data_IF_652524809626
#
_entry.id   IF_652524809626
#
_cell.length_a   1.000
_cell.length_b   1.000
_cell.length_c   1.000
_cell.angle_alpha   90.00
_cell.angle_beta   90.00
_cell.angle_gamma   90.00
#
_symmetry.space_group_name_H-M   'P 1'
#
loop_
_entity.id
_entity.type
_entity.pdbx_description
1 polymer ?
#
# COMPACT_ATOMS: atom_id res chain seq x y z
N UNK A 1 -6.40 -0.31 -0.77
CA UNK A 1 -5.76 -0.18 -1.92
C UNK A 1 -6.85 0.95 -2.40
N UNK A 2 -6.16 1.97 -3.10
CA UNK A 2 -6.88 2.70 -3.87
C UNK A 2 -6.04 3.81 -4.76
N UNK A 3 -6.95 4.28 -6.10
CA UNK A 3 -6.34 5.11 -6.70
C UNK A 3 -5.84 6.43 -6.08
N UNK A 4 -5.36 7.54 -7.08
CA UNK A 4 -4.83 8.82 -6.98
C UNK A 4 -5.97 9.41 -6.31
N UNK A 5 -7.59 9.28 -6.82
CA UNK A 5 -8.86 10.03 -6.88
C UNK A 5 -9.03 9.34 -5.00
N UNK A 6 -8.72 8.14 -4.67
CA UNK A 6 -9.31 7.59 -3.56
C UNK A 6 -10.01 6.14 -4.01
N UNK A 7 -10.72 5.85 -5.52
CA UNK A 7 -11.66 5.15 -5.93
C UNK A 7 -11.07 3.78 -5.40
N UNK A 8 -11.53 2.59 -5.51
CA UNK A 8 -11.36 1.35 -5.16
C UNK A 8 -10.35 1.04 -6.32
N UNK A 9 -9.51 0.05 -6.24
CA UNK A 9 -8.95 -0.45 -7.53
C UNK A 9 -9.72 -1.48 -7.42
N UNK A 10 -10.29 -2.04 -8.77
CA UNK A 10 -10.58 -3.27 -9.57
C UNK A 10 -10.00 -4.46 -9.91
N UNK A 11 -10.47 -5.65 -9.82
CA UNK A 11 -10.25 -6.45 -10.57
C UNK A 11 -10.23 -7.04 -12.00
N UNK A 12 -9.97 -7.70 -12.29
CA UNK A 12 -10.52 -8.19 -13.99
C UNK A 12 -12.09 -8.09 -14.46
N UNK A 13 -12.79 -8.48 -13.09
CA UNK A 13 -13.98 -8.44 -13.16
C UNK A 13 -15.03 -7.28 -12.84
N UNK A 14 -14.56 -6.17 -12.48
CA UNK A 14 -14.46 -5.10 -12.40
C UNK A 14 -15.19 -5.23 -10.53
N UNK A 15 -14.68 -5.74 -9.94
CA UNK A 15 -14.47 -5.78 -8.77
C UNK A 15 -13.82 -5.09 -7.87
N UNK A 16 -13.88 -4.18 -6.47
CA UNK A 16 -12.71 -3.82 -5.70
C UNK A 16 -11.88 -5.08 -5.26
N UNK A 17 -10.46 -4.70 -5.26
CA UNK A 17 -9.15 -5.72 -4.84
C UNK A 17 -9.45 -5.35 -2.87
N UNK A 18 -9.85 -6.74 -2.58
CA UNK A 18 -10.31 -6.66 -1.11
C UNK A 18 -8.22 -6.86 -0.69
N UNK A 19 -7.93 -5.98 0.19
CA UNK A 19 -6.54 -5.70 0.54
C UNK A 19 -6.61 -5.95 2.31
N UNK A 20 -5.61 -6.15 3.37
CA UNK A 20 -6.41 -6.30 4.63
C UNK A 20 -4.51 -5.06 4.78
N UNK A 21 -5.03 -4.36 6.26
CA UNK A 21 -4.67 -3.64 7.06
C UNK A 21 -4.23 -3.74 8.11
N UNK A 22 -3.03 -3.77 8.71
CA UNK A 22 -2.97 -4.72 10.19
C UNK A 22 -2.28 -3.51 10.75
N UNK A 23 -3.00 -3.44 12.52
CA UNK A 23 -2.17 -2.34 13.21
C UNK A 23 -0.54 -3.27 14.15
N UNK A 24 0.35 -2.47 13.70
CA UNK A 24 1.39 -2.85 14.91
C UNK A 24 1.53 -1.97 15.99
N UNK A 25 1.94 -2.63 16.98
CA UNK A 25 2.32 -1.87 18.37
C UNK A 25 3.79 -1.77 18.40
N UNK A 26 4.59 -1.09 18.33
CA UNK A 26 6.41 -0.72 18.77
C UNK A 26 6.77 -1.12 19.59
N UNK A 27 7.90 -1.15 19.85
CA UNK A 27 8.32 -1.36 21.73
C UNK A 27 8.26 -0.23 22.47
N UNK A 28 8.43 1.13 21.78
CA UNK A 28 8.40 2.64 22.04
C UNK A 28 6.50 2.71 22.52
N UNK A 29 5.29 1.78 22.07
CA UNK A 29 4.79 2.17 22.56
C UNK A 29 3.40 2.83 21.52
N UNK A 30 4.48 3.36 19.99
CA UNK A 30 3.76 4.38 19.01
C UNK A 30 3.19 3.05 18.33
N UNK A 31 2.08 3.01 17.21
CA UNK A 31 1.26 2.34 16.41
C UNK A 31 1.69 2.71 15.40
N UNK A 32 1.52 1.66 14.46
CA UNK A 32 1.58 1.72 12.52
C UNK A 32 0.45 1.08 12.40
N UNK A 33 -0.02 1.27 10.72
CA UNK A 33 -0.73 0.33 9.91
C UNK A 33 0.30 0.02 9.02
N UNK A 34 0.18 -1.74 8.40
CA UNK A 34 1.42 -2.00 7.39
C UNK A 34 0.07 -2.21 6.51
N UNK A 35 -0.27 -1.96 5.49
CA UNK A 35 -1.06 -1.91 4.09
C UNK A 35 -0.41 -3.03 3.29
N UNK A 36 -1.28 -4.12 2.91
CA UNK A 36 -1.13 -4.85 2.17
C UNK A 36 -1.26 -4.76 0.86
N UNK A 37 -0.54 -4.68 0.03
CA UNK A 37 -0.73 -4.62 -1.57
C UNK A 37 -0.20 -5.36 -2.26
N UNK A 38 -0.01 -6.59 -2.10
CA UNK A 38 0.17 -7.83 -2.69
C UNK A 38 -0.46 -7.87 -4.28
N UNK A 39 -1.43 -7.35 -4.46
CA UNK A 39 -1.99 -7.44 -5.78
C UNK A 39 -1.54 -6.03 -6.61
N UNK A 40 -0.73 -5.59 -6.35
CA UNK A 40 -0.35 -4.34 -6.94
C UNK A 40 -1.30 -3.60 -7.36
N UNK A 41 -0.82 -2.52 -8.24
CA UNK A 41 -1.53 -1.71 -8.70
C UNK A 41 -1.19 -0.95 -10.21
N UNK A 42 -2.01 -1.45 -11.03
CA UNK A 42 -1.54 -0.18 -12.05
C UNK A 42 -3.06 0.67 -12.33
N UNK A 43 -3.03 2.35 -12.71
CA UNK A 43 -3.71 3.33 -12.39
C UNK A 43 -3.74 3.54 -14.25
N UNK A 44 -3.20 2.87 -15.48
CA UNK A 44 -3.13 3.21 -16.78
C UNK A 44 -2.99 4.26 -16.87
N UNK A 45 -2.42 5.37 -16.67
CA UNK A 45 -2.16 6.65 -16.67
C UNK A 45 -1.18 6.44 -17.86
N UNK A 46 -1.04 7.66 -18.80
CA UNK A 46 0.05 7.55 -19.34
C UNK A 46 1.66 7.50 -18.98
N UNK A 47 2.06 6.86 -19.53
CA UNK A 47 3.17 6.28 -19.14
C UNK A 47 3.56 5.35 -18.13
N UNK A 48 2.59 4.94 -17.33
CA UNK A 48 2.14 4.06 -16.06
C UNK A 48 2.34 4.97 -15.14
N UNK A 49 2.40 5.93 -14.99
CA UNK A 49 2.91 6.97 -13.79
C UNK A 49 2.18 6.44 -12.69
N UNK A 50 2.80 6.03 -11.50
CA UNK A 50 2.11 5.60 -10.35
C UNK A 50 1.67 3.83 -9.98
N UNK A 51 1.91 3.27 -11.48
CA UNK A 51 1.64 1.80 -11.20
C UNK A 51 3.15 1.33 -9.91
N UNK A 52 2.66 0.26 -9.59
CA UNK A 52 3.55 -0.50 -8.40
C UNK A 52 3.51 -2.13 -8.65
N UNK A 53 4.62 -2.87 -8.52
CA UNK A 53 4.44 -4.23 -8.59
C UNK A 53 4.44 -4.29 -7.02
N UNK A 54 4.05 -5.68 -6.89
CA UNK A 54 3.15 -5.91 -5.52
C UNK A 54 4.49 -5.63 -3.94
N UNK A 55 3.93 -4.58 -3.25
CA UNK A 55 4.78 -4.34 -1.90
C UNK A 55 3.73 -4.47 -0.29
N UNK A 56 4.48 -3.59 0.50
CA UNK A 56 4.08 -3.40 1.74
C UNK A 56 3.86 -1.81 2.01
N UNK A 57 3.12 -0.98 2.47
CA UNK A 57 3.49 0.17 2.88
C UNK A 57 3.40 0.01 4.56
N UNK A 58 4.01 1.23 4.74
CA UNK A 58 4.12 1.51 6.15
C UNK A 58 3.86 2.63 6.56
N UNK A 59 2.67 2.77 7.48
CA UNK A 59 1.86 4.11 7.56
C UNK A 59 1.92 4.60 9.04
N UNK A 60 1.75 5.92 9.24
CA UNK A 60 0.97 6.41 10.98
C UNK A 60 0.02 6.02 10.87
N UNK A 61 -0.54 5.96 12.06
CA UNK A 61 -1.69 5.09 12.15
C UNK A 61 -2.83 6.99 11.94
N UNK A 62 -2.10 8.16 12.42
CA UNK A 62 -2.85 9.27 11.94
C UNK A 62 -3.01 9.73 10.50
N UNK A 63 -2.67 8.83 9.79
CA UNK A 63 -2.22 9.56 8.93
C UNK A 63 -1.88 8.14 7.86
N UNK A 64 -3.21 6.76 7.20
CA UNK A 64 -3.00 5.75 6.91
C UNK A 64 -2.79 5.76 5.18
N UNK A 65 -2.74 7.12 4.26
CA UNK A 65 -3.14 7.10 3.27
C UNK A 65 -1.92 7.52 2.38
N UNK A 66 -1.37 8.72 3.36
CA UNK A 66 -0.06 9.21 2.64
C UNK A 66 0.91 9.69 3.59
N UNK A 67 0.82 9.11 4.91
CA UNK A 67 1.97 9.36 6.26
C UNK A 67 2.74 8.46 5.71
N UNK A 68 4.28 9.12 6.17
CA UNK A 68 5.45 8.51 6.51
C UNK A 68 5.77 8.27 7.58
N UNK A 69 5.96 7.16 7.74
CA UNK A 69 6.96 6.86 9.25
C UNK A 69 8.62 7.16 9.08
N UNK A 70 8.73 7.88 10.31
CA UNK A 70 10.77 8.80 9.57
C UNK A 70 11.62 7.47 10.29
N UNK A 71 12.25 7.35 9.58
CA UNK A 71 13.48 6.20 9.29
C UNK A 71 13.11 4.80 8.39
N UNK A 72 12.05 4.81 8.01
CA UNK A 72 11.73 4.00 7.24
C UNK A 72 11.36 3.94 5.77
N UNK A 73 11.32 2.96 5.09
CA UNK A 73 11.03 3.28 3.63
C UNK A 73 9.75 3.11 3.07
N UNK A 74 9.07 3.89 2.13
CA UNK A 74 7.97 4.14 1.80
C UNK A 74 7.40 2.98 1.58
N UNK A 75 7.78 2.20 0.57
CA UNK A 75 7.51 1.17 -0.16
C UNK A 75 8.52 -0.39 0.42
N UNK A 76 8.24 -1.30 0.75
CA UNK A 76 8.80 -2.57 0.57
C UNK A 76 8.10 -3.85 0.00
N UNK A 77 9.11 -3.85 -1.14
CA UNK A 77 8.54 -4.63 -2.61
C UNK A 77 9.19 -6.22 -2.32
N UNK A 78 8.21 -7.12 -2.46
CA UNK A 78 8.40 -8.60 -2.18
C UNK A 78 9.90 -8.88 -3.21
N UNK A 79 10.83 -9.44 -2.82
CA UNK A 79 11.78 -10.30 -3.56
C UNK A 79 10.98 -11.58 -4.61
N UNK A 80 11.32 -11.05 -6.01
CA UNK A 80 11.06 -12.24 -7.04
C UNK A 80 11.57 -13.30 -6.35
N UNK A 81 10.75 -14.41 -6.65
CA UNK A 81 11.29 -16.01 -6.68
C UNK A 81 12.68 -15.81 -7.33
N UNK A 82 13.56 -16.27 -6.97
CA UNK A 82 15.11 -16.65 -8.00
C UNK A 82 14.71 -17.95 -8.69
#
# INVERSE_FOLDING_TARGET
MTDKAGESILNSEGKPILTREYQFTRADGSKVIIQDHSAGHQFHESGNKGDQTAHFNLRPIENPRTGKVPGAKDHYYFKDKK
#
